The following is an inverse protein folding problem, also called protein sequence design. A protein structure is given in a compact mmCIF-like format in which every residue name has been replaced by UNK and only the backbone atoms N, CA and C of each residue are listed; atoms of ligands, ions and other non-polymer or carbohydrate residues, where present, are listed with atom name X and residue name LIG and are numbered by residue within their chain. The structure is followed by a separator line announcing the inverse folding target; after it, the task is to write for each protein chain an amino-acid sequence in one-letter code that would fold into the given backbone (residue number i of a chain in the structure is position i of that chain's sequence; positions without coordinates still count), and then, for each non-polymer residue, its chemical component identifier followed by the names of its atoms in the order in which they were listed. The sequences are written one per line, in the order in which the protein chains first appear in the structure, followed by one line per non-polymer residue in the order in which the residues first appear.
data_IF_921118858705
#
_entry.id   IF_921118858705
#
_cell.length_a   1.000
_cell.length_b   1.000
_cell.length_c   1.000
_cell.angle_alpha   90.00
_cell.angle_beta   90.00
_cell.angle_gamma   90.00
#
_symmetry.space_group_name_H-M   'P 1'
#
loop_
_entity.id
_entity.type
_entity.pdbx_description
1 polymer ?
#
# COMPACT_ATOMS: atom_id res chain seq x y z
N UNK A 1 9.67 21.61 24.22
CA UNK A 1 9.77 20.89 22.74
C UNK A 1 8.16 20.88 21.60
N UNK A 2 8.63 21.37 21.17
CA UNK A 2 7.63 21.57 19.42
C UNK A 2 7.09 20.56 19.77
N UNK A 3 5.59 20.25 19.76
CA UNK A 3 4.93 19.31 19.36
C UNK A 3 4.71 19.38 17.39
N UNK A 4 4.86 18.74 16.76
CA UNK A 4 4.47 18.72 15.19
C UNK A 4 2.79 18.30 15.14
N UNK A 5 2.24 19.03 15.06
CA UNK A 5 0.94 18.78 14.23
C UNK A 5 0.77 17.98 12.90
N UNK A 6 0.33 17.14 12.80
CA UNK A 6 0.16 17.01 11.38
C UNK A 6 -0.89 16.82 10.54
N UNK A 7 -1.16 18.00 9.50
CA UNK A 7 -2.16 17.96 9.02
C UNK A 7 -2.54 17.34 8.21
N UNK A 8 -3.02 15.65 8.75
CA UNK A 8 -3.69 14.97 8.17
C UNK A 8 -4.86 14.74 6.94
N UNK A 9 -5.63 15.66 7.45
CA UNK A 9 -7.07 16.12 6.51
C UNK A 9 -6.17 16.40 4.91
N UNK A 10 -5.34 17.52 5.27
CA UNK A 10 -5.18 18.42 3.87
C UNK A 10 -4.17 17.36 3.12
N UNK A 11 -3.35 15.93 3.82
CA UNK A 11 -2.80 15.20 3.14
C UNK A 11 -3.82 14.00 2.85
N UNK A 12 -4.57 13.70 3.60
CA UNK A 12 -5.97 12.59 2.73
C UNK A 12 -6.33 13.18 1.57
N UNK A 13 -6.47 14.32 1.62
CA UNK A 13 -7.43 14.90 0.55
C UNK A 13 -6.49 15.21 -0.71
N UNK A 14 -4.92 15.18 -0.78
CA UNK A 14 -4.20 14.91 -1.37
C UNK A 14 -3.68 14.17 -1.95
N UNK A 15 -4.01 12.87 -1.29
CA UNK A 15 -3.61 11.36 -1.46
C UNK A 15 -3.77 10.85 -2.81
N UNK A 16 -4.22 11.26 -3.72
CA UNK A 16 -3.97 11.13 -5.30
C UNK A 16 -2.85 11.95 -5.93
N UNK A 17 -2.41 12.76 -5.20
CA UNK A 17 -1.29 13.67 -6.05
C UNK A 17 -0.07 13.21 -5.19
N UNK A 18 0.23 12.02 -3.54
CA UNK A 18 1.35 11.98 -3.38
C UNK A 18 1.72 10.33 -3.47
N UNK A 19 2.61 10.36 -3.82
CA UNK A 19 3.52 9.41 -4.21
C UNK A 19 4.59 8.76 -2.89
N UNK A 20 4.05 8.17 -2.28
CA UNK A 20 4.93 7.24 -1.17
C UNK A 20 5.84 6.51 -1.83
N UNK A 21 7.44 6.72 -1.32
CA UNK A 21 8.11 5.91 -1.81
C UNK A 21 9.65 5.68 -0.80
N UNK A 22 9.96 4.57 -1.08
CA UNK A 22 11.43 4.08 -0.87
C UNK A 22 12.42 3.46 -1.57
N UNK A 23 13.59 4.00 -1.39
CA UNK A 23 14.73 3.04 -2.28
C UNK A 23 14.65 1.52 -1.65
N UNK A 24 14.60 0.65 -2.59
CA UNK A 24 14.21 -0.86 -2.25
C UNK A 24 15.45 -1.74 -1.45
N UNK A 25 16.99 -0.99 -1.07
CA UNK A 25 18.03 -1.45 -0.53
C UNK A 25 17.96 -0.60 0.97
N UNK A 26 16.84 0.85 1.09
CA UNK A 26 16.83 1.64 2.01
C UNK A 26 15.72 0.61 3.26
N UNK A 27 16.95 0.60 4.48
CA UNK A 27 16.46 0.40 6.15
C UNK A 27 16.26 1.35 6.81
N UNK A 28 15.39 0.68 8.15
CA UNK A 28 15.27 1.38 9.38
C UNK A 28 14.28 2.82 9.33
N UNK A 29 14.27 3.92 10.00
CA UNK A 29 13.23 4.93 9.86
C UNK A 29 13.16 5.49 8.84
N UNK A 30 13.71 5.80 8.00
CA UNK A 30 13.39 6.46 6.97
C UNK A 30 12.10 5.33 5.87
N UNK A 31 12.54 4.17 5.54
CA UNK A 31 11.76 3.26 5.10
C UNK A 31 10.36 3.22 5.99
N UNK A 32 10.60 3.06 6.92
CA UNK A 32 9.35 3.00 8.02
C UNK A 32 8.54 4.00 7.92
N UNK A 33 8.81 5.18 8.07
CA UNK A 33 8.10 6.67 7.48
C UNK A 33 7.32 6.70 6.36
N UNK A 34 7.93 5.59 5.24
CA UNK A 34 7.26 6.23 4.46
C UNK A 34 6.45 4.87 3.69
N UNK A 35 6.48 3.36 4.36
CA UNK A 35 5.22 2.66 4.80
C UNK A 35 4.39 3.02 5.18
N UNK A 36 4.36 4.06 6.53
CA UNK A 36 3.69 4.30 7.45
C UNK A 36 2.92 5.39 6.77
N UNK A 37 3.14 6.08 5.91
CA UNK A 37 2.67 7.46 5.17
C UNK A 37 1.77 6.43 3.84
N UNK A 38 2.52 5.84 2.96
CA UNK A 38 1.58 4.94 2.20
C UNK A 38 0.31 4.21 2.74
N UNK A 39 0.20 3.84 3.96
CA UNK A 39 -0.80 2.76 4.86
C UNK A 39 -1.69 3.67 5.01
N UNK A 40 -1.40 5.22 5.25
CA UNK A 40 -1.98 6.05 6.06
C UNK A 40 -2.72 7.11 4.75
N UNK A 41 -2.42 6.72 3.72
CA UNK A 41 -2.69 7.47 2.53
C UNK A 41 -3.82 6.36 1.93
N UNK A 42 -3.84 5.07 1.67
CA UNK A 42 -3.93 4.41 1.20
C UNK A 42 -3.36 3.76 -0.60
N UNK A 43 -1.98 4.06 -0.04
CA UNK A 43 -1.67 4.33 -1.48
C UNK A 43 -0.28 3.32 -1.49
N UNK A 44 0.35 2.49 -2.40
CA UNK A 44 1.22 1.71 -3.22
C UNK A 44 2.38 2.45 -2.83
N UNK A 45 3.65 1.72 -1.79
CA UNK A 45 4.55 2.30 -1.67
C UNK A 45 5.50 1.99 -3.01
N UNK A 46 6.28 2.93 -3.84
CA UNK A 46 6.82 3.37 -4.70
C UNK A 46 8.43 2.67 -4.64
N UNK A 47 8.86 1.92 -4.78
CA UNK A 47 10.22 1.51 -4.90
C UNK A 47 10.77 1.70 -5.65
N UNK A 48 12.09 2.27 -5.69
CA UNK A 48 13.11 3.05 -6.22
C UNK A 48 14.64 2.11 -6.08
N UNK A 49 15.06 2.27 -7.13
CA UNK A 49 16.49 1.50 -7.46
C UNK A 49 17.54 1.77 -5.97
N UNK A 50 18.11 1.58 -5.60
CA UNK A 50 19.37 1.69 -4.29
C UNK A 50 18.50 2.01 -3.17
N UNK A 51 19.57 2.64 -2.33
CA UNK A 51 19.01 2.51 -0.88
C UNK A 51 18.63 3.96 -0.43
N UNK A 52 19.01 4.86 0.13
CA UNK A 52 18.09 6.33 0.86
C UNK A 52 18.84 7.40 -0.34
N UNK A 53 20.11 7.50 -0.37
CA UNK A 53 21.13 7.85 -1.44
C UNK A 53 20.60 7.45 -2.83
N UNK A 54 19.83 6.51 -3.37
CA UNK A 54 20.07 6.25 -4.71
C UNK A 54 20.10 7.39 -5.56
N UNK A 55 19.07 8.29 -5.44
CA UNK A 55 18.59 9.57 -6.57
C UNK A 55 20.79 10.15 -7.02
N UNK A 56 21.49 9.98 -5.75
CA UNK A 56 22.66 10.09 -5.95
C UNK A 56 23.61 9.53 -6.17
N UNK A 57 23.63 7.86 -6.09
CA UNK A 57 24.37 7.07 -6.54
C UNK A 57 23.86 6.54 -8.06
N UNK A 58 22.51 6.81 -7.85
CA UNK A 58 22.27 5.92 -9.19
C UNK A 58 21.00 6.94 -10.09
N UNK A 59 21.17 8.45 -10.73
CA UNK A 59 20.73 9.41 -10.99
C UNK A 59 20.30 8.79 -12.31
N UNK A 60 20.32 8.15 -13.37
CA UNK A 60 19.96 8.14 -14.24
C UNK A 60 18.77 6.99 -13.85
N UNK A 61 18.34 5.87 -13.35
CA UNK A 61 18.05 4.54 -12.92
C UNK A 61 16.96 5.07 -12.04
N UNK A 62 17.01 5.82 -11.27
CA UNK A 62 16.48 6.84 -10.09
C UNK A 62 15.17 7.40 -11.03
N UNK A 63 16.26 8.45 -12.04
CA UNK A 63 15.28 9.07 -13.18
C UNK A 63 14.41 8.27 -13.84
N UNK A 64 14.96 7.67 -14.58
CA UNK A 64 14.09 6.34 -15.33
C UNK A 64 12.62 5.92 -14.40
N UNK A 65 12.73 5.19 -13.19
CA UNK A 65 12.01 5.09 -12.53
C UNK A 65 10.92 6.01 -11.85
N UNK A 66 11.70 7.56 -11.73
CA UNK A 66 10.75 8.31 -10.82
C UNK A 66 9.63 8.68 -12.78
N UNK A 67 9.84 8.83 -13.60
CA UNK A 67 9.11 9.27 -15.25
C UNK A 67 7.65 7.89 -14.90
N UNK A 68 8.36 6.56 -14.76
CA UNK A 68 7.52 5.48 -14.65
C UNK A 68 6.23 5.35 -13.50
N UNK A 69 6.77 5.94 -12.14
CA UNK A 69 5.91 6.66 -11.12
C UNK A 69 4.81 7.36 -11.10
N UNK A 70 5.35 7.91 -12.19
CA UNK A 70 4.86 9.80 -11.96
C UNK A 70 3.62 9.35 -13.06
N UNK A 71 4.14 8.99 -14.25
CA UNK A 71 2.87 8.49 -15.91
C UNK A 71 1.97 7.45 -15.39
N UNK A 72 2.72 6.66 -14.48
CA UNK A 72 1.48 5.77 -13.27
C UNK A 72 0.45 6.25 -12.35
N UNK A 73 0.85 7.49 -11.39
CA UNK A 73 0.03 7.74 -10.58
C UNK A 73 -0.99 9.05 -11.49
N UNK A 74 -0.38 9.20 -13.06
CA UNK A 74 -1.37 10.07 -13.57
C UNK A 74 -2.57 9.71 -14.54
N UNK A 75 -1.80 8.00 -14.75
CA UNK A 75 -3.05 7.67 -15.48
C UNK A 75 -4.81 7.56 -14.68
N UNK A 76 -5.58 7.53 -15.24
CA UNK A 76 -6.72 7.50 -14.85
C UNK A 76 -7.32 6.60 -13.35
N UNK A 77 -7.41 7.36 -12.25
CA UNK A 77 -8.17 6.96 -11.34
C UNK A 77 -8.53 5.22 -11.01
N UNK A 78 -7.77 4.61 -10.53
CA UNK A 78 -8.06 3.30 -10.23
C UNK A 78 -9.48 3.73 -9.60
N UNK A 79 -10.37 3.35 -10.17
CA UNK A 79 -11.85 3.44 -9.13
C UNK A 79 -11.64 2.04 -8.12
N UNK A 80 -11.65 1.93 -6.90
CA UNK A 80 -11.48 0.43 -6.20
C UNK A 80 -12.70 -0.13 -6.68
N UNK A 81 -12.64 -1.53 -7.44
CA UNK A 81 -13.03 -2.02 -8.07
C UNK A 81 -14.51 -2.21 -6.91
N UNK A 82 -15.79 -2.43 -7.58
CA UNK A 82 -16.84 -2.32 -6.28
C UNK A 82 -16.42 -3.85 -5.71
N UNK A 83 -16.20 -3.94 -4.57
CA UNK A 83 -16.04 -4.97 -3.67
C UNK A 83 -17.73 -5.54 -3.90
N UNK A 84 -18.09 -6.10 -4.58
CA UNK A 84 -19.40 -7.14 -4.71
C UNK A 84 -20.04 -7.50 -3.21
N UNK A 85 -20.59 -7.05 -2.75
CA UNK A 85 -21.08 -7.83 -0.96
C UNK A 85 -21.98 -9.17 -1.81
N UNK A 86 -22.17 -9.39 -2.70
CA UNK A 86 -23.09 -10.45 -3.15
C UNK A 86 -22.42 -11.68 -3.93
N UNK A 87 -21.13 -11.94 -2.58
CA UNK A 87 -21.19 -13.44 -2.77
C UNK A 87 -22.61 -14.13 -2.33
N UNK A 88 -22.34 -15.16 -2.74
CA UNK A 88 -23.61 -16.25 -2.45
C UNK A 88 -23.05 -16.67 -0.95
N UNK A 89 -24.78 -16.30 0.02
CA UNK A 89 -24.30 -16.54 1.03
C UNK A 89 -24.29 -17.70 1.39
N UNK A 90 -23.36 -18.87 2.55
CA UNK A 90 -23.45 -20.02 2.47
C UNK A 90 -24.88 -20.13 2.95
N UNK A 91 -25.61 -21.25 2.45
CA UNK A 91 -27.12 -21.76 2.35
C UNK A 91 -26.63 -22.44 4.37
N UNK A 92 -27.39 -21.46 5.30
CA UNK A 92 -27.50 -22.22 6.59
C UNK A 92 -28.38 -23.36 6.59
N UNK A 93 -28.20 -24.63 6.49
CA UNK A 93 -28.94 -25.52 6.71
C UNK A 93 -27.97 -26.72 6.36
N UNK A 94 -27.28 -27.56 6.53
CA UNK A 94 -27.13 -29.04 7.09
C UNK A 94 -26.87 -29.26 8.31
N UNK A 95 -27.70 -29.29 9.36
CA UNK A 95 -27.32 -30.78 10.48
C UNK A 95 -26.23 -31.88 10.15
N UNK A 96 -25.46 -31.47 10.75
CA UNK A 96 -24.36 -32.50 10.70
C UNK A 96 -25.19 -33.64 11.26
N UNK A 97 -25.33 -35.01 11.17
CA UNK A 97 -25.12 -35.92 12.13
C UNK A 97 -24.35 -36.97 12.88
N UNK A 98 -24.46 -37.21 13.68
CA UNK A 98 -23.76 -37.65 14.83
C UNK A 98 -22.52 -39.02 14.19
N UNK A 99 -21.20 -38.41 14.87
CA UNK A 99 -20.52 -39.47 14.20
C UNK A 99 -20.56 -40.56 14.95
N UNK A 100 -20.84 -42.00 14.58
CA UNK A 100 -20.84 -43.18 15.11
C UNK A 100 -19.25 -43.94 15.31
N UNK A 101 -19.13 -43.77 16.71
CA UNK A 101 -18.18 -44.46 17.62
C UNK A 101 -17.80 -45.57 17.61
N UNK A 102 -17.22 -46.47 16.40
CA UNK A 102 -17.49 -47.64 16.89
C UNK A 102 -15.83 -48.45 17.20
N UNK A 103 -15.89 -48.42 18.60
CA UNK A 103 -14.61 -49.30 18.85
C UNK A 103 -14.59 -50.69 18.49
N UNK A 104 -13.39 -51.09 18.29
CA UNK A 104 -12.84 -52.60 19.37
C UNK A 104 -11.67 -51.70 20.16
#
# INVERSE_FOLDING_TARGET
MRLHRLAWPGLRAAAGRIVPAAGATSTGFPRQCARALAEELGRPLAEFPGGHSGFVLRPAAFAARLHDVLDQATGPAQDPAPTDPTGPRPRSDERQPPRSVAQP
#
